data_IF_296367441048
#
_entry.id   IF_296367441048
#
_cell.length_a   1.000
_cell.length_b   1.000
_cell.length_c   1.000
_cell.angle_alpha   90.00
_cell.angle_beta   90.00
_cell.angle_gamma   90.00
#
_symmetry.space_group_name_H-M   'P 1'
#
loop_
_entity.id
_entity.type
_entity.pdbx_description
1 polymer ?
#
# COMPACT_ATOMS: atom_id res chain seq x y z
N UNK A 1 -23.14 -0.75 -26.55
CA UNK A 1 -23.14 -0.71 -24.95
C UNK A 1 -23.82 0.71 -24.67
N UNK A 2 -22.81 2.35 -25.14
CA UNK A 2 -23.39 3.40 -24.89
C UNK A 2 -24.48 3.65 -25.19
N UNK A 3 -25.13 3.34 -26.33
CA UNK A 3 -26.71 3.43 -26.87
C UNK A 3 -27.87 3.44 -25.25
N UNK A 4 -27.44 2.30 -25.00
CA UNK A 4 -28.06 1.53 -23.54
C UNK A 4 -28.34 2.44 -22.15
N UNK A 5 -27.03 3.55 -22.62
CA UNK A 5 -27.16 4.44 -20.91
C UNK A 5 -27.87 5.77 -21.40
N UNK A 6 -28.29 6.03 -22.47
CA UNK A 6 -29.26 7.29 -22.93
C UNK A 6 -30.05 7.50 -22.29
N UNK A 7 -31.06 5.41 -22.20
CA UNK A 7 -32.39 5.11 -21.74
C UNK A 7 -32.33 5.52 -20.39
N UNK A 8 -31.29 5.19 -19.02
CA UNK A 8 -31.21 5.09 -17.82
C UNK A 8 -31.56 6.89 -17.44
N UNK A 9 -32.68 6.63 -16.28
CA UNK A 9 -32.79 7.86 -15.43
C UNK A 9 -31.64 8.76 -15.19
N UNK A 10 -31.51 9.63 -14.83
CA UNK A 10 -30.47 10.78 -15.05
C UNK A 10 -29.64 10.22 -13.24
N UNK A 11 -29.93 9.92 -12.69
CA UNK A 11 -29.93 9.64 -10.62
C UNK A 11 -28.94 8.37 -10.98
N UNK A 12 -29.49 7.39 -11.91
CA UNK A 12 -28.37 6.19 -12.66
C UNK A 12 -27.10 6.39 -13.18
N UNK A 13 -27.48 7.12 -14.18
CA UNK A 13 -26.09 7.95 -15.14
C UNK A 13 -25.21 8.56 -13.88
N UNK A 14 -25.21 9.11 -12.92
CA UNK A 14 -24.56 10.07 -11.95
C UNK A 14 -24.10 8.83 -10.72
N UNK A 15 -25.28 7.85 -10.28
CA UNK A 15 -24.69 6.42 -9.69
C UNK A 15 -23.41 6.38 -10.48
N UNK A 16 -23.53 5.70 -11.66
CA UNK A 16 -22.78 4.98 -12.41
C UNK A 16 -21.20 5.57 -12.32
N UNK A 17 -21.57 7.04 -12.57
CA UNK A 17 -20.28 7.56 -12.82
C UNK A 17 -19.52 7.46 -11.32
N UNK A 18 -20.05 8.15 -10.21
CA UNK A 18 -19.87 8.25 -9.15
C UNK A 18 -18.95 6.74 -8.69
N UNK A 19 -19.32 5.69 -8.57
CA UNK A 19 -19.06 4.33 -7.94
C UNK A 19 -18.29 3.68 -8.89
N UNK A 20 -18.00 4.68 -9.96
CA UNK A 20 -16.30 4.25 -11.17
C UNK A 20 -15.59 4.66 -10.59
N UNK A 21 -15.66 6.24 -10.23
CA UNK A 21 -15.19 7.21 -9.55
C UNK A 21 -14.25 6.63 -8.46
N UNK A 22 -15.23 6.05 -7.26
CA UNK A 22 -14.66 5.42 -6.10
C UNK A 22 -13.78 4.65 -6.27
N UNK A 23 -14.42 3.65 -6.94
CA UNK A 23 -13.64 2.37 -7.48
C UNK A 23 -11.85 2.57 -7.79
N UNK A 24 -12.27 3.59 -8.70
CA UNK A 24 -10.68 3.91 -9.29
C UNK A 24 -9.63 4.54 -8.26
N UNK A 25 -10.59 5.53 -7.30
CA UNK A 25 -10.37 5.92 -6.26
C UNK A 25 -9.11 4.79 -5.01
N UNK A 26 -9.92 3.97 -4.80
CA UNK A 26 -9.57 2.89 -4.28
C UNK A 26 -8.62 2.16 -4.12
N UNK A 27 -8.79 1.48 -5.95
CA UNK A 27 -7.58 0.45 -6.29
C UNK A 27 -6.45 1.17 -6.54
N UNK A 28 -6.51 2.57 -7.12
CA UNK A 28 -5.01 3.70 -7.08
C UNK A 28 -4.45 3.17 -5.93
N UNK A 29 -5.79 3.87 -4.69
CA UNK A 29 -4.89 3.63 -2.77
C UNK A 29 -4.45 2.30 -2.97
N UNK A 30 -5.03 1.01 -3.15
CA UNK A 30 -4.45 -0.18 -2.94
C UNK A 30 -2.77 -0.21 -3.69
N UNK A 31 -3.05 0.17 -5.16
CA UNK A 31 -1.65 -0.32 -5.65
C UNK A 31 -0.55 0.75 -4.83
N UNK A 32 -0.93 1.64 -4.62
CA UNK A 32 0.30 2.55 -4.12
C UNK A 32 1.10 2.32 -2.63
N UNK A 33 -0.76 1.67 -1.69
CA UNK A 33 -0.48 1.04 -0.30
C UNK A 33 0.47 -0.58 -0.56
N UNK A 34 0.30 -1.08 -1.24
CA UNK A 34 0.90 -2.56 -1.72
C UNK A 34 2.21 -1.85 -2.23
N UNK A 35 2.60 -0.55 -2.98
CA UNK A 35 4.01 -0.18 -3.19
C UNK A 35 4.72 0.37 -2.15
N UNK A 36 4.46 0.92 -1.14
CA UNK A 36 4.59 1.44 -0.53
C UNK A 36 5.08 0.10 1.16
N UNK A 37 4.47 -0.78 1.09
CA UNK A 37 4.04 -1.82 1.83
C UNK A 37 6.10 -3.16 1.42
N UNK A 38 6.04 -2.94 -0.03
CA UNK A 38 6.88 -3.65 -0.90
C UNK A 38 7.71 -3.11 -0.62
N UNK A 39 8.42 -1.79 -0.25
CA UNK A 39 9.49 -0.71 -0.39
C UNK A 39 9.60 -0.91 1.07
N UNK A 40 8.99 -0.70 1.89
CA UNK A 40 9.21 -0.94 3.41
C UNK A 40 9.98 -2.48 3.63
N UNK A 41 9.24 -3.11 3.37
CA UNK A 41 9.86 -4.97 3.14
C UNK A 41 11.02 -5.23 2.75
N UNK A 42 11.16 -4.61 1.80
CA UNK A 42 12.43 -4.62 0.78
C UNK A 42 13.68 -3.80 1.75
N UNK A 43 13.20 -2.55 2.31
CA UNK A 43 14.32 -1.88 2.69
C UNK A 43 14.99 -2.24 4.14
N UNK A 44 13.81 -3.20 5.34
CA UNK A 44 14.28 -3.17 6.33
C UNK A 44 14.22 -4.82 6.67
N UNK A 45 13.82 -5.43 5.64
CA UNK A 45 14.36 -7.24 6.18
C UNK A 45 15.32 -7.29 5.91
N UNK A 46 16.38 -7.29 5.34
CA UNK A 46 17.64 -7.71 5.01
C UNK A 46 18.54 -7.46 5.84
N UNK A 47 18.17 -6.21 6.53
CA UNK A 47 19.14 -6.18 7.62
C UNK A 47 18.40 -6.32 9.31
N UNK A 48 17.39 -6.73 9.15
CA UNK A 48 16.71 -6.98 10.43
C UNK A 48 17.25 -8.99 10.40
N UNK A 49 16.92 -9.72 9.26
CA UNK A 49 17.03 -11.03 9.41
C UNK A 49 19.10 -10.77 9.77
N UNK A 50 19.83 -10.39 9.18
CA UNK A 50 21.51 -10.07 9.15
C UNK A 50 21.79 -10.02 10.59
N UNK A 51 21.16 -9.07 11.57
CA UNK A 51 20.89 -8.68 12.77
C UNK A 51 20.47 -9.98 13.69
N UNK A 52 19.37 -10.51 13.56
CA UNK A 52 18.80 -11.92 14.35
C UNK A 52 19.61 -12.60 14.35
N UNK A 53 20.29 -13.46 12.68
CA UNK A 53 20.87 -14.67 12.70
C UNK A 53 22.31 -14.07 13.06
N UNK A 54 22.97 -13.05 12.91
CA UNK A 54 24.25 -12.73 13.33
C UNK A 54 24.38 -13.13 15.03
N UNK A 55 23.14 -12.16 16.05
CA UNK A 55 22.93 -12.48 17.43
C UNK A 55 22.85 -13.68 18.09
N UNK A 56 22.14 -14.94 17.16
CA UNK A 56 21.84 -15.86 17.04
C UNK A 56 23.27 -17.06 16.92
N UNK A 57 24.00 -16.58 15.75
CA UNK A 57 25.17 -17.56 15.83
C UNK A 57 26.33 -16.53 16.45
N UNK A 58 26.32 -15.38 16.77
CA UNK A 58 27.14 -15.10 17.81
C UNK A 58 26.79 -15.69 19.55
N UNK A 59 25.61 -15.58 20.19
CA UNK A 59 25.40 -16.11 20.98
C UNK A 59 25.42 -17.76 21.41
N UNK A 60 25.24 -18.35 20.50
CA UNK A 60 25.88 -19.88 20.35
C UNK A 60 27.03 -19.87 20.42
N UNK A 61 28.06 -19.18 19.64
CA UNK A 61 29.50 -19.62 19.42
C UNK A 61 29.71 -18.81 21.30
N UNK A 62 29.65 -18.02 21.38
CA UNK A 62 30.15 -17.62 23.14
C UNK A 62 29.80 -18.03 23.96
N UNK A 63 28.80 -19.37 23.97
CA UNK A 63 28.70 -20.58 25.04
C UNK A 63 29.89 -22.01 24.72
N UNK A 64 30.16 -22.11 23.82
CA UNK A 64 30.99 -22.85 23.62
C UNK A 64 32.64 -22.23 23.92
N UNK A 65 33.37 -23.82 24.39
CA UNK A 65 35.00 -23.65 24.69
C UNK A 65 35.54 -23.28 23.13
N UNK A 66 36.28 -22.51 23.08
CA UNK A 66 37.07 -22.11 22.18
C UNK A 66 38.90 -22.96 22.42
N UNK A 67 39.04 -24.05 21.73
CA UNK A 67 39.80 -25.18 22.43
C UNK A 67 40.81 -25.90 21.31
N UNK A 68 41.35 -26.27 20.90
CA UNK A 68 42.27 -26.56 19.34
C UNK A 68 41.32 -27.57 18.71
N UNK A 69 40.04 -28.37 18.94
CA UNK A 69 39.15 -28.80 18.50
C UNK A 69 37.74 -27.73 17.97
N UNK A 70 38.08 -26.45 18.51
CA UNK A 70 36.77 -25.77 17.89
C UNK A 70 36.53 -25.32 16.91
N UNK A 71 37.25 -25.10 15.52
CA UNK A 71 36.96 -24.86 14.51
C UNK A 71 35.93 -26.30 13.76
N UNK A 72 36.31 -27.16 14.11
CA UNK A 72 35.50 -28.46 13.02
C UNK A 72 34.07 -28.38 13.73
N UNK A 73 33.62 -27.98 15.27
CA UNK A 73 32.44 -27.63 15.63
C UNK A 73 31.83 -26.43 15.80
N UNK A 74 32.55 -25.35 15.31
CA UNK A 74 31.96 -24.16 15.06
C UNK A 74 31.86 -24.23 13.11
N UNK A 75 32.35 -25.10 12.73
CA UNK A 75 31.77 -24.90 11.00
C UNK A 75 30.66 -26.00 11.14
N UNK A 76 30.39 -26.92 12.06
CA UNK A 76 29.13 -27.69 12.18
C UNK A 76 28.10 -26.87 12.73
N UNK A 77 28.05 -26.08 13.77
CA UNK A 77 27.13 -24.67 14.39
C UNK A 77 26.68 -23.91 12.93
N UNK A 78 27.94 -23.67 11.89
CA UNK A 78 27.43 -22.64 11.13
C UNK A 78 26.92 -23.34 9.79
N UNK A 79 27.09 -24.95 9.73
CA UNK A 79 26.10 -25.38 8.84
C UNK A 79 25.01 -25.41 8.82
N UNK A 80 24.80 -26.22 10.15
CA UNK A 80 23.05 -25.78 10.81
C UNK A 80 22.22 -24.90 10.23
N UNK A 81 23.09 -23.62 10.83
CA UNK A 81 22.43 -22.39 10.52
C UNK A 81 22.38 -22.13 9.02
N UNK A 82 23.56 -22.45 7.75
CA UNK A 82 23.28 -22.45 6.65
C UNK A 82 22.06 -22.97 6.02
N UNK A 83 21.70 -24.26 6.68
CA UNK A 83 20.90 -25.32 6.09
C UNK A 83 19.45 -24.85 6.49
N UNK A 84 19.15 -24.21 7.53
CA UNK A 84 17.91 -23.50 8.39
C UNK A 84 17.91 -22.15 7.80
N UNK A 85 18.48 -21.55 7.44
CA UNK A 85 18.32 -19.81 6.93
C UNK A 85 18.73 -19.78 5.69
N UNK A 86 18.55 -20.79 4.58
CA UNK A 86 19.36 -20.75 3.65
C UNK A 86 17.97 -20.19 2.67
N UNK A 87 17.15 -20.76 2.43
CA UNK A 87 15.60 -19.97 2.09
C UNK A 87 15.40 -18.48 2.48
N UNK A 88 15.72 -18.44 3.03
CA UNK A 88 15.11 -17.01 4.26
C UNK A 88 16.44 -15.96 3.43
N UNK A 89 17.00 -16.17 2.63
CA UNK A 89 17.63 -15.65 1.53
C UNK A 89 19.68 -15.15 2.38
N UNK A 90 19.78 -16.14 3.47
CA UNK A 90 21.32 -16.17 3.91
C UNK A 90 22.25 -16.61 2.67
N UNK A 91 23.16 -15.77 2.45
CA UNK A 91 24.15 -15.80 1.69
C UNK A 91 25.58 -16.57 2.31
N UNK A 92 26.06 -16.03 3.17
CA UNK A 92 27.02 -16.56 3.73
C UNK A 92 27.03 -16.17 5.58
N UNK A 93 27.49 -17.41 6.13
CA UNK A 93 28.25 -16.73 7.80
C UNK A 93 29.84 -17.43 7.88
N UNK A 94 30.63 -16.32 7.92
CA UNK A 94 31.75 -16.01 8.49
C UNK A 94 31.96 -15.54 10.09
N UNK A 95 32.83 -16.41 10.59
CA UNK A 95 33.65 -16.45 11.52
C UNK A 95 34.95 -15.82 11.55
N UNK A 96 35.53 -14.83 12.27
CA UNK A 96 36.68 -14.33 12.19
C UNK A 96 37.15 -14.42 13.51
N UNK A 97 38.65 -14.84 13.81
CA UNK A 97 39.32 -14.14 15.35
C UNK A 97 39.20 -13.38 15.63
N UNK A 98 40.23 -12.26 17.05
CA UNK A 98 40.32 -11.36 17.28
C UNK A 98 41.35 -10.22 16.39
N UNK A 99 41.75 -11.08 15.50
CA UNK A 99 43.08 -10.37 14.21
C UNK A 99 42.19 -10.16 13.17
N UNK A 100 40.68 -10.21 13.03
CA UNK A 100 39.97 -10.65 11.70
C UNK A 100 40.32 -11.59 10.76
N UNK A 101 41.07 -12.54 11.18
CA UNK A 101 40.92 -13.33 10.38
C UNK A 101 40.39 -14.76 10.42
N UNK A 102 39.83 -15.21 9.07
CA UNK A 102 38.83 -16.35 8.83
C UNK A 102 39.19 -17.56 9.59
N UNK A 103 38.44 -17.88 10.84
CA UNK A 103 38.35 -19.18 10.89
C UNK A 103 37.69 -20.19 10.54
N UNK A 104 36.29 -19.63 10.14
CA UNK A 104 34.66 -21.29 9.90
C UNK A 104 33.90 -20.22 8.72
N UNK A 105 33.59 -20.67 7.70
CA UNK A 105 32.48 -19.79 6.82
C UNK A 105 31.61 -21.11 6.56
N UNK A 106 31.02 -20.45 5.89
CA UNK A 106 29.76 -21.56 4.75
C UNK A 106 29.67 -21.12 3.56
N UNK A 107 30.49 -19.64 3.43
CA UNK A 107 30.98 -20.29 2.12
C UNK A 107 32.12 -20.94 1.47
N UNK A 108 31.55 -21.40 0.34
CA UNK A 108 32.69 -22.49 -0.50
C UNK A 108 34.31 -22.44 -0.54
N UNK A 109 35.08 -23.19 -1.67
CA UNK A 109 36.25 -23.41 -1.07
C UNK A 109 37.62 -21.75 -1.45
N UNK A 110 36.92 -20.83 -1.46
CA UNK A 110 37.69 -19.47 -1.69
C UNK A 110 36.66 -18.45 -0.77
N UNK A 111 36.84 -17.47 0.23
CA UNK A 111 36.95 -16.49 0.88
C UNK A 111 37.40 -15.62 -0.42
N UNK A 112 36.54 -14.60 -1.05
CA UNK A 112 37.48 -13.38 -1.39
C UNK A 112 38.04 -12.51 -0.78
N UNK A 113 38.98 -12.25 -0.85
CA UNK A 113 40.13 -11.67 -0.41
C UNK A 113 39.67 -10.34 0.42
N UNK A 114 38.55 -9.88 -0.80
CA UNK A 114 38.17 -8.12 -0.12
C UNK A 114 36.90 -8.55 0.76
N UNK A 115 36.39 -9.67 0.89
CA UNK A 115 35.01 -9.59 1.74
C UNK A 115 35.81 -9.46 3.45
N UNK A 116 36.80 -10.03 3.62
CA UNK A 116 37.61 -9.82 5.06
C UNK A 116 37.16 -8.72 5.37
N UNK A 117 37.88 -7.53 5.03
CA UNK A 117 37.99 -6.53 5.15
C UNK A 117 37.00 -5.53 5.01
N UNK A 118 35.73 -5.74 4.54
CA UNK A 118 34.63 -4.79 3.84
C UNK A 118 34.07 -4.37 4.88
N UNK A 119 33.85 -5.15 5.92
CA UNK A 119 32.80 -4.83 6.92
C UNK A 119 33.33 -5.32 8.46
N UNK A 120 34.25 -4.53 9.27
CA UNK A 120 35.05 -4.58 10.13
C UNK A 120 34.19 -3.94 11.26
N UNK A 121 34.40 -4.68 12.52
CA UNK A 121 33.31 -4.04 13.61
C UNK A 121 34.42 -3.06 14.53
N UNK A 122 33.96 -2.21 15.04
CA UNK A 122 35.05 -1.17 15.64
C UNK A 122 34.50 -1.45 17.25
N UNK A 123 36.08 -1.51 17.36
CA UNK A 123 35.71 -1.86 19.16
C UNK A 123 34.78 -1.46 20.20
N UNK A 124 33.82 -1.94 21.13
CA UNK A 124 32.98 -1.52 21.92
C UNK A 124 31.93 -1.82 21.07
N UNK A 125 31.43 -1.86 19.93
CA UNK A 125 30.44 -1.85 19.07
C UNK A 125 29.72 -3.22 19.00
N UNK A 126 28.41 -3.29 19.47
CA UNK A 126 27.88 -4.59 19.33
C UNK A 126 27.06 -4.84 18.44
N UNK A 127 26.89 -3.74 17.13
CA UNK A 127 26.50 -4.39 15.87
C UNK A 127 27.00 -3.57 14.60
N UNK A 128 27.89 -4.25 13.98
CA UNK A 128 27.63 -2.79 12.80
C UNK A 128 27.45 -3.84 11.04
N UNK A 129 26.48 -2.79 10.56
CA UNK A 129 26.19 -3.40 9.27
C UNK A 129 26.89 -2.40 7.66
N UNK A 130 27.38 -2.94 6.89
CA UNK A 130 27.38 -3.14 5.89
C UNK A 130 26.70 -3.49 4.32
N UNK A 131 26.52 -2.62 3.80
CA UNK A 131 25.60 -3.04 2.20
C UNK A 131 27.22 -2.85 0.76
N UNK A 132 27.36 -4.21 0.20
CA UNK A 132 27.81 -4.49 -0.96
C UNK A 132 27.23 -5.14 -1.58
N UNK A 133 27.88 -5.02 -3.16
CA UNK A 133 27.92 -5.69 -4.03
C UNK A 133 29.09 -7.03 -3.95
N UNK A 134 28.30 -8.13 -4.50
CA UNK A 134 29.22 -9.89 -4.32
C UNK A 134 29.03 -10.35 -5.63
N UNK A 135 29.61 -9.84 -6.57
CA UNK A 135 29.16 -10.50 -8.48
C UNK A 135 27.82 -9.47 -8.48
N UNK A 136 26.77 -10.38 -9.28
CA UNK A 136 25.55 -9.57 -9.22
C UNK A 136 24.16 -9.59 -8.29
N UNK A 137 24.83 -10.19 -7.00
CA UNK A 137 23.83 -9.90 -5.85
C UNK A 137 24.60 -9.00 -4.86
N UNK A 138 23.41 -8.21 -4.75
CA UNK A 138 23.29 -7.23 -3.05
C UNK A 138 23.48 -7.82 -2.07
N UNK A 139 24.32 -7.85 -1.11
CA UNK A 139 24.63 -8.20 0.39
C UNK A 139 24.46 -7.07 1.51
N UNK A 140 23.82 -7.72 2.21
CA UNK A 140 23.74 -6.85 3.49
C UNK A 140 24.62 -7.74 4.64
N UNK A 141 25.40 -7.51 5.27
CA UNK A 141 26.27 -7.84 5.88
C UNK A 141 26.92 -7.03 7.28
N UNK A 142 26.20 -8.25 8.46
CA UNK A 142 25.94 -7.33 9.36
C UNK A 142 26.87 -8.54 10.28
N UNK A 143 28.20 -7.61 11.16
CA UNK A 143 29.08 -7.65 11.72
C UNK A 143 28.42 -7.68 13.62
N UNK A 144 28.92 -8.92 14.41
CA UNK A 144 28.43 -8.61 15.59
C UNK A 144 29.67 -9.52 16.60
N UNK A 145 29.77 -8.81 17.52
CA UNK A 145 31.03 -9.85 18.60
C UNK A 145 30.28 -10.74 19.02
N UNK A 146 31.23 -12.01 19.57
CA UNK A 146 31.55 -13.15 20.37
C UNK A 146 32.04 -12.43 21.14
N UNK A 147 30.74 -12.47 22.46
CA UNK A 147 30.73 -12.60 23.79
C UNK A 147 31.11 -11.15 24.22
N UNK A 148 31.78 -10.94 24.94
CA UNK A 148 31.96 -9.28 25.61
C UNK A 148 32.52 -8.05 24.19
N UNK A 149 31.52 -7.18 23.79
CA UNK A 149 31.84 -6.26 22.74
C UNK A 149 32.95 -5.72 23.06
N UNK A 150 33.13 -5.56 24.35
CA UNK A 150 34.82 -4.54 24.99
C UNK A 150 36.10 -5.66 24.96
N UNK A 151 35.76 -7.13 24.49
CA UNK A 151 36.75 -8.19 24.71
C UNK A 151 36.19 -8.93 23.45
N UNK A 152 36.12 -9.01 22.40
CA UNK A 152 35.26 -9.97 21.98
C UNK A 152 36.33 -11.26 21.59
N UNK A 153 36.09 -12.36 21.89
CA UNK A 153 36.46 -13.80 21.09
C UNK A 153 37.20 -14.08 19.72
N UNK A 154 36.16 -13.14 18.83
CA UNK A 154 35.57 -12.87 17.66
C UNK A 154 34.70 -12.54 17.00
N UNK A 155 34.53 -12.47 15.56
CA UNK A 155 33.22 -11.95 15.05
C UNK A 155 32.82 -12.61 14.14
N UNK A 156 31.50 -12.66 14.05
CA UNK A 156 30.40 -13.55 13.65
C UNK A 156 29.87 -12.12 12.24
N UNK A 157 30.31 -12.21 11.46
CA UNK A 157 29.74 -11.91 9.87
C UNK A 157 28.56 -12.65 9.28
N UNK A 158 27.34 -12.06 9.05
CA UNK A 158 25.95 -12.61 8.61
C UNK A 158 25.23 -12.13 6.81
N UNK A 159 25.87 -12.41 6.06
CA UNK A 159 25.60 -12.12 4.55
C UNK A 159 24.20 -12.44 3.98
N UNK A 160 23.35 -11.52 4.72
CA UNK A 160 21.90 -11.86 3.67
C UNK A 160 21.65 -10.75 2.68
N UNK A 161 20.75 -11.68 1.44
CA UNK A 161 20.35 -10.84 0.65
C UNK A 161 19.74 -10.00 0.35
N UNK A 162 20.31 -8.84 -0.22
CA UNK A 162 18.84 -7.98 -0.02
C UNK A 162 17.73 -7.92 -1.28
N UNK A 163 18.38 -8.58 -2.47
CA UNK A 163 16.96 -9.00 -3.71
C UNK A 163 17.38 -10.79 -3.18
N UNK A 164 16.29 -11.60 -2.27
CA UNK A 164 16.28 -12.92 -2.51
C UNK A 164 16.38 -13.42 -3.70
N UNK A 165 17.32 -14.14 -4.14
CA UNK A 165 17.67 -14.14 -5.61
C UNK A 165 16.47 -15.58 -5.46
N UNK A 166 15.73 -15.79 -7.03
CA UNK A 166 15.29 -17.27 -7.59
C UNK A 166 14.33 -18.17 -6.28
N UNK A 167 14.91 -18.24 -4.95
CA UNK A 167 14.31 -19.09 -4.63
C UNK A 167 12.43 -18.05 -3.24
N UNK A 168 12.06 -19.40 -4.30
CA UNK A 168 10.20 -18.77 -3.66
C UNK A 168 10.17 -18.26 -2.14
N UNK A 169 10.50 -18.34 -1.21
CA UNK A 169 10.05 -18.71 -0.07
C UNK A 169 10.30 -17.34 0.69
N UNK A 170 11.11 -16.37 0.19
CA UNK A 170 10.94 -15.20 0.72
C UNK A 170 9.62 -14.51 -0.46
N UNK A 171 9.42 -14.59 -1.43
CA UNK A 171 8.06 -14.08 -2.72
C UNK A 171 6.46 -14.56 -1.93
N UNK A 172 7.06 -15.78 -1.59
CA UNK A 172 5.69 -16.32 -1.16
C UNK A 172 5.38 -16.07 0.97
N UNK A 173 6.84 -15.67 0.89
CA UNK A 173 6.17 -15.22 2.86
C UNK A 173 5.67 -13.40 2.82
N UNK A 174 6.62 -13.10 1.79
CA UNK A 174 5.96 -11.50 1.53
C UNK A 174 4.62 -11.07 0.77
N UNK A 175 4.45 -11.96 -0.08
CA UNK A 175 3.05 -12.22 -1.19
C UNK A 175 1.88 -12.46 0.43
N UNK A 176 2.45 -13.77 1.09
CA UNK A 176 1.64 -13.77 2.20
C UNK A 176 0.75 -12.57 3.35
N UNK A 177 1.93 -12.07 3.66
CA UNK A 177 1.81 -11.26 4.34
C UNK A 177 1.12 -10.03 4.32
N UNK A 178 1.65 -9.20 2.72
CA UNK A 178 1.19 -8.14 2.06
C UNK A 178 -0.34 -8.94 1.76
N UNK A 179 -0.79 -9.87 1.70
CA UNK A 179 -2.38 -10.58 1.34
C UNK A 179 -3.27 -10.07 3.06
N UNK A 180 -2.34 -10.18 3.55
CA UNK A 180 -2.85 -10.57 5.00
C UNK A 180 -3.47 -8.82 5.21
N UNK A 181 -2.51 -7.85 5.26
CA UNK A 181 -2.92 -6.40 5.06
C UNK A 181 -3.80 -6.30 3.97
N UNK A 182 -3.54 -6.61 3.13
CA UNK A 182 -4.56 -5.50 1.81
C UNK A 182 -5.59 -6.62 1.81
N UNK A 183 -5.87 -8.05 2.18
CA UNK A 183 -7.32 -8.46 2.18
C UNK A 183 -8.40 -7.43 3.51
N UNK A 184 -7.98 -7.19 3.82
CA UNK A 184 -9.11 -6.25 5.30
C UNK A 184 -9.20 -5.24 4.44
N UNK A 185 -8.52 -4.07 4.11
CA UNK A 185 -8.13 -3.32 3.36
C UNK A 185 -9.42 -3.07 2.21
N UNK A 186 -9.30 -4.57 1.37
CA UNK A 186 -10.00 -4.31 0.22
C UNK A 186 -11.86 -4.49 0.17
N UNK A 187 -11.69 -5.57 1.62
CA UNK A 187 -13.18 -5.60 1.96
C UNK A 187 -13.75 -4.27 2.71
N UNK A 188 -13.09 -3.35 3.20
CA UNK A 188 -13.69 -2.11 3.67
C UNK A 188 -14.13 -1.77 2.64
N UNK A 189 -12.69 -1.30 1.70
CA UNK A 189 -12.99 -0.49 0.84
C UNK A 189 -14.41 -1.22 -0.31
N UNK A 190 -14.56 -2.14 -0.11
CA UNK A 190 -15.70 -2.68 -1.19
C UNK A 190 -17.28 -2.12 -0.31
N UNK A 191 -17.00 -2.34 0.56
CA UNK A 191 -18.28 -2.08 1.83
C UNK A 191 -18.45 -0.83 2.13
N UNK A 192 -17.29 0.07 2.03
CA UNK A 192 -16.98 2.06 1.92
C UNK A 192 -17.82 2.15 0.66
N UNK A 193 -17.50 1.44 -0.60
CA UNK A 193 -18.05 1.92 -1.65
C UNK A 193 -19.83 1.79 -1.62
N UNK A 194 -19.79 0.59 -1.04
CA UNK A 194 -21.44 0.41 -1.50
C UNK A 194 -22.35 1.43 -0.46
N UNK A 195 -21.59 1.71 0.93
CA UNK A 195 -22.35 2.39 1.57
C UNK A 195 -21.90 4.00 1.20
N UNK A 196 -21.05 4.48 0.53
CA UNK A 196 -21.07 5.86 0.11
C UNK A 196 -22.05 6.18 -1.01
N UNK A 197 -22.03 4.76 -1.98
CA UNK A 197 -22.30 4.79 -3.21
C UNK A 197 -24.16 4.76 -2.97
N UNK A 198 -25.03 4.32 -1.91
CA UNK A 198 -26.50 4.29 -1.20
C UNK A 198 -26.34 5.59 -0.94
N UNK A 199 -25.74 5.91 0.21
CA UNK A 199 -25.95 7.76 0.92
C UNK A 199 -25.67 8.71 -0.21
N UNK A 200 -24.89 8.66 -1.60
CA UNK A 200 -24.40 9.38 -2.55
C UNK A 200 -25.96 9.40 -3.41
N UNK A 201 -26.62 8.10 -3.64
CA UNK A 201 -27.95 7.96 -4.34
C UNK A 201 -29.40 8.59 -3.62
N UNK A 202 -28.97 8.27 -2.33
CA UNK A 202 -30.60 9.20 -1.36
C UNK A 202 -30.37 10.31 -1.32
N UNK A 203 -28.89 10.95 -1.02
CA UNK A 203 -28.79 12.71 -0.62
C UNK A 203 -29.26 13.41 -2.54
N UNK A 204 -28.52 12.20 -3.71
CA UNK A 204 -28.34 13.02 -4.45
C UNK A 204 -30.25 13.90 -5.33
N UNK A 205 -30.83 12.22 -4.91
CA UNK A 205 -32.22 12.07 -5.72
C UNK A 205 -32.96 13.15 -4.54
N UNK A 206 -32.59 13.11 -3.58
CA UNK A 206 -33.90 14.15 -2.30
C UNK A 206 -33.41 15.54 -3.10
N UNK A 207 -32.26 15.82 -3.40
CA UNK A 207 -31.70 17.41 -3.43
C UNK A 207 -32.00 17.86 -4.57
N UNK A 208 -31.43 17.44 -5.46
CA UNK A 208 -31.20 17.41 -7.07
C UNK A 208 -32.90 16.57 -8.13
N UNK A 209 -32.78 15.27 -8.12
CA UNK A 209 -33.83 14.61 -8.37
C UNK A 209 -35.14 15.56 -8.39
N UNK A 210 -35.40 15.25 -7.69
CA UNK A 210 -37.05 15.56 -7.20
C UNK A 210 -37.27 16.90 -7.20
N UNK A 211 -36.36 17.52 -7.03
CA UNK A 211 -36.35 19.47 -7.16
C UNK A 211 -36.44 19.70 -8.76
N UNK A 212 -35.43 18.76 -9.70
CA UNK A 212 -35.95 19.28 -10.70
C UNK A 212 -37.28 18.76 -11.43
N UNK A 213 -37.61 17.20 -10.84
CA UNK A 213 -39.02 17.06 -11.13
C UNK A 213 -40.37 17.80 -11.05
N UNK A 214 -39.87 18.53 -10.06
CA UNK A 214 -40.89 19.44 -9.53
C UNK A 214 -41.38 20.35 -10.76
N UNK A 215 -39.96 21.00 -10.67
CA UNK A 215 -39.78 22.28 -11.73
C UNK A 215 -40.42 21.40 -13.21
N UNK A 216 -40.30 20.61 -13.52
CA UNK A 216 -40.67 20.00 -15.00
C UNK A 216 -42.27 20.13 -14.64
N UNK A 217 -42.85 19.29 -13.53
CA UNK A 217 -44.04 19.04 -13.75
C UNK A 217 -44.93 20.64 -13.79
N UNK A 218 -44.36 21.28 -12.69
CA UNK A 218 -44.82 22.79 -12.90
C UNK A 218 -44.90 23.45 -14.48
N UNK A 219 -43.58 23.20 -14.80
CA UNK A 219 -43.50 23.53 -16.35
C UNK A 219 -44.91 22.85 -17.49
N UNK A 220 -45.03 21.69 -17.18
CA UNK A 220 -45.96 20.63 -17.66
C UNK A 220 -47.12 21.56 -17.44
N UNK A 221 -47.71 21.60 -16.62
CA UNK A 221 -49.21 22.35 -16.06
C UNK A 221 -49.39 23.85 -16.96
N UNK A 222 -48.38 24.34 -16.98
CA UNK A 222 -48.08 25.89 -17.90
C UNK A 222 -48.34 25.45 -19.46
N UNK A 223 -47.54 24.59 -19.21
CA UNK A 223 -47.77 24.15 -20.87
C UNK A 223 -49.28 23.46 -21.29
N UNK A 224 -50.00 23.12 -20.47
CA UNK A 224 -51.38 22.78 -20.62
C UNK A 224 -52.49 24.21 -20.93
N UNK A 225 -51.38 25.57 -20.41
CA UNK A 225 -52.21 26.30 -19.94
C UNK A 225 -52.99 27.05 -18.28
N UNK A 226 -52.29 26.35 -17.70
CA UNK A 226 -52.28 26.54 -15.82
C UNK A 226 -51.51 27.44 -15.67
N UNK A 227 -51.76 28.32 -15.82
CA UNK A 227 -50.56 29.94 -15.34
C UNK A 227 -51.13 30.15 -14.09
N UNK A 228 -51.89 29.44 -13.49
CA UNK A 228 -52.22 30.13 -12.08
C UNK A 228 -51.49 29.32 -11.11
N UNK A 229 -50.85 28.16 -11.36
CA UNK A 229 -49.84 27.83 -10.33
C UNK A 229 -49.02 28.64 -10.20
N UNK A 230 -48.26 28.69 -8.57
CA UNK A 230 -47.27 29.10 -8.53
C UNK A 230 -46.21 28.63 -8.57
N UNK A 231 -44.88 29.00 -8.59
CA UNK A 231 -43.36 28.27 -8.69
C UNK A 231 -42.71 28.85 -7.85
N UNK A 232 -42.73 27.83 -6.37
CA UNK A 232 -42.12 28.24 -5.46
C UNK A 232 -40.75 26.98 -5.01
N UNK A 233 -39.52 27.89 -5.27
CA UNK A 233 -38.12 27.10 -5.08
C UNK A 233 -37.43 27.94 -4.44
N UNK A 234 -37.86 27.24 -2.38
CA UNK A 234 -36.49 27.80 -2.11
C UNK A 234 -35.41 26.93 -2.05
N UNK A 235 -33.84 27.72 -3.18
CA UNK A 235 -32.88 26.88 -3.24
C UNK A 235 -32.16 28.43 -3.27
N UNK A 236 -30.74 28.52 -3.10
CA UNK A 236 -29.75 29.51 -3.16
C UNK A 236 -28.74 28.98 -4.31
N UNK A 237 -28.70 27.76 -4.78
CA UNK A 237 -28.19 26.93 -6.01
C UNK A 237 -28.88 27.42 -7.53
N UNK A 238 -27.79 26.85 -8.46
CA UNK A 238 -28.70 27.21 -9.81
C UNK A 238 -30.03 26.71 -9.70
N UNK A 239 -30.70 25.71 -9.18
CA UNK A 239 -31.97 25.43 -9.36
C UNK A 239 -32.66 26.36 -8.64
N UNK A 240 -32.77 26.94 -7.65
CA UNK A 240 -33.15 28.09 -6.80
C UNK A 240 -33.25 29.31 -8.27
N UNK A 241 -32.23 29.63 -8.72
CA UNK A 241 -31.95 30.66 -10.14
C UNK A 241 -33.12 30.05 -11.11
N UNK A 242 -33.31 28.81 -11.25
CA UNK A 242 -34.28 27.84 -12.37
C UNK A 242 -35.67 28.57 -12.48
N UNK A 243 -35.92 27.97 -10.78
CA UNK A 243 -36.85 28.24 -10.48
C UNK A 243 -37.45 29.85 -10.20
N UNK A 244 -37.05 30.57 -9.86
CA UNK A 244 -37.33 32.31 -10.09
C UNK A 244 -37.39 32.40 -11.64
N UNK A 245 -36.66 32.08 -12.68
CA UNK A 245 -36.81 32.20 -14.02
C UNK A 245 -37.85 31.44 -14.47
N UNK A 246 -38.07 30.76 -14.20
CA UNK A 246 -39.66 29.82 -14.46
C UNK A 246 -41.00 30.57 -14.12
N UNK A 247 -40.56 31.19 -12.74
CA UNK A 247 -41.86 31.70 -12.09
C UNK A 247 -42.16 33.62 -12.93
N UNK A 248 -40.89 34.06 -13.31
CA UNK A 248 -41.03 35.45 -14.23
C UNK A 248 -41.70 35.00 -15.34
N UNK A 249 -41.34 34.07 -15.96
CA UNK A 249 -41.85 33.59 -17.74
C UNK A 249 -43.11 33.07 -17.58
N UNK A 250 -43.86 32.58 -16.34
CA UNK A 250 -45.26 32.02 -16.19
C UNK A 250 -46.13 33.43 -16.13
N UNK A 251 -45.59 34.48 -15.30
CA UNK A 251 -46.43 35.69 -15.50
C UNK A 251 -46.12 36.54 -16.24
N UNK A 252 -45.19 36.28 -17.13
CA UNK A 252 -45.35 37.13 -18.65
C UNK A 252 -45.91 36.71 -19.23
N UNK A 253 -46.09 35.52 -19.39
CA UNK A 253 -47.11 34.68 -20.48
C UNK A 253 -48.67 34.93 -19.81
N UNK A 254 -48.75 34.73 -18.63
CA UNK A 254 -49.85 34.81 -17.96
C UNK A 254 -50.44 36.88 -18.54
N UNK A 255 -49.72 37.48 -18.57
CA UNK A 255 -50.05 39.10 -19.14
C UNK A 255 -49.92 39.10 -20.10
N UNK A 256 -49.56 37.86 -20.76
CA UNK A 256 -49.68 38.12 -22.80
C UNK A 256 -50.93 37.71 -22.87
N UNK A 257 -51.19 36.53 -22.31
CA UNK A 257 -52.78 35.74 -22.57
C UNK A 257 -53.36 36.91 -22.20
N UNK A 258 -53.75 37.75 -21.47
CA UNK A 258 -54.98 38.26 -20.76
C UNK A 258 -55.02 39.69 -21.53
N UNK A 259 -53.88 40.03 -22.24
CA UNK A 259 -54.09 41.03 -23.45
C UNK A 259 -54.49 41.08 -24.04
N UNK A 260 -54.25 39.51 -24.94
CA UNK A 260 -54.84 39.15 -26.00
C UNK A 260 -56.47 38.58 -25.77
N UNK A 261 -57.03 38.20 -24.63
CA UNK A 261 -58.36 37.97 -24.43
C UNK A 261 -59.23 39.36 -23.90
N UNK A 262 -58.06 40.86 -23.28
CA UNK A 262 -58.91 41.71 -23.77
C UNK A 262 -59.18 42.74 -25.12
N UNK A 263 -58.67 42.23 -26.31
CA UNK A 263 -58.55 42.27 -27.46
C UNK A 263 -59.73 41.95 -28.27
N UNK A 264 -59.82 40.86 -27.67
CA UNK A 264 -60.99 39.90 -28.75
C UNK A 264 -62.35 40.19 -28.07
N UNK A 265 -62.38 40.83 -27.18
CA UNK A 265 -63.84 41.36 -26.53
C UNK A 265 -64.03 42.91 -27.11
#
# INVERSE_FOLDING_TARGET
MLNKINDLSLRVKFMILFVIALLVIGLGMITILRSLLEQQLEGVYPTVRGMMIAQMVSHSLAKMPWTGNSTSKIQQTLNSYDSSYKDYGLSYILVQNEKNEPLATTLGAAIPPDLIKINELPQGKEIQNKRFKLGDKTIQDVAVPIGDPQQPKGIVRVGVLERSGSEGSWEVIKQGKIREVLNPIIWITLIGVVFLGSLFIFLFSKIVVQRIQYLIDVADKMSFGDLDVNVVMESKDELGVLGETLERTRVNLKDAIERLKKRKQ
#
